data_IF_188502149589
#
_entry.id   IF_188502149589
#
_cell.length_a   1.000
_cell.length_b   1.000
_cell.length_c   1.000
_cell.angle_alpha   90.00
_cell.angle_beta   90.00
_cell.angle_gamma   90.00
#
_symmetry.space_group_name_H-M   'P 1'
#
loop_
_entity.id
_entity.type
_entity.pdbx_description
1 polymer ?
#
# COMPACT_ATOMS: atom_id res chain seq x y z
N UNK A 1 -20.65 -1.03 23.13
CA UNK A 1 -20.14 -1.31 21.65
C UNK A 1 -19.16 -0.64 21.06
N UNK A 2 -18.12 -0.95 20.64
CA UNK A 2 -17.09 0.21 19.99
C UNK A 2 -17.14 0.30 18.42
N UNK A 3 -17.47 1.35 18.42
CA UNK A 3 -17.61 2.18 17.10
C UNK A 3 -16.40 1.69 15.88
N UNK A 4 -15.47 1.69 16.66
CA UNK A 4 -13.99 1.54 15.81
C UNK A 4 -13.63 0.28 15.63
N UNK A 5 -14.33 -0.70 16.22
CA UNK A 5 -14.68 -1.94 15.55
C UNK A 5 -14.84 -2.23 13.96
N UNK A 6 -15.76 -1.58 13.89
CA UNK A 6 -16.40 -1.53 12.14
C UNK A 6 -15.64 -0.39 11.46
N UNK A 7 -15.19 0.44 12.32
CA UNK A 7 -14.15 1.29 11.06
C UNK A 7 -12.74 0.38 10.46
N UNK A 8 -12.91 0.28 8.93
CA UNK A 8 -11.95 -0.45 8.26
C UNK A 8 -10.45 0.34 7.87
N UNK A 9 -9.61 0.31 8.08
CA UNK A 9 -8.98 1.00 7.68
C UNK A 9 -8.14 1.18 6.23
N UNK A 10 -7.37 2.22 5.84
CA UNK A 10 -7.04 2.12 4.13
C UNK A 10 -5.98 0.59 4.42
N UNK A 11 -5.11 0.93 5.28
CA UNK A 11 -4.45 -0.41 5.00
C UNK A 11 -4.97 -1.55 5.20
N UNK A 12 -6.39 -1.73 5.66
CA UNK A 12 -7.00 -2.95 5.97
C UNK A 12 -8.14 -3.50 4.57
N UNK A 13 -8.08 -2.43 3.97
CA UNK A 13 -8.69 -2.31 2.42
C UNK A 13 -7.28 -2.85 1.50
N UNK A 14 -6.52 -2.58 1.93
CA UNK A 14 -5.19 -2.85 0.34
C UNK A 14 -4.95 -4.52 0.88
N UNK A 15 -4.91 -4.41 2.04
CA UNK A 15 -4.30 -6.22 2.14
C UNK A 15 -6.69 -7.07 1.82
N UNK A 16 -6.88 -6.74 2.19
CA UNK A 16 -7.82 -7.49 2.54
C UNK A 16 -8.04 -8.74 3.43
N UNK A 17 -8.02 -7.86 4.69
CA UNK A 17 -7.94 -8.82 6.18
C UNK A 17 -7.16 -7.52 7.11
N UNK A 18 -8.00 -7.57 7.82
CA UNK A 18 -8.42 -6.89 9.20
C UNK A 18 -6.74 -6.89 10.05
N UNK A 19 -6.50 -6.04 10.66
CA UNK A 19 -5.14 -5.97 11.63
C UNK A 19 -5.43 -6.30 12.84
N UNK A 20 -4.73 -6.68 13.59
CA UNK A 20 -5.00 -6.82 15.15
C UNK A 20 -4.49 -5.35 15.85
N UNK A 21 -5.06 -5.16 17.04
CA UNK A 21 -5.14 -4.23 17.86
C UNK A 21 -3.81 -3.77 18.05
N UNK A 22 -2.69 -4.60 18.09
CA UNK A 22 -1.70 -4.24 18.78
C UNK A 22 -0.55 -4.59 17.55
N UNK A 23 -1.11 -4.58 16.01
CA UNK A 23 -0.16 -4.54 15.28
C UNK A 23 0.54 -3.69 14.86
N UNK A 24 1.99 -3.47 14.23
CA UNK A 24 2.79 -2.80 13.97
C UNK A 24 2.99 -2.61 12.77
N UNK A 25 3.51 -1.29 12.20
CA UNK A 25 3.44 -1.16 10.91
C UNK A 25 4.77 -0.51 10.47
N UNK A 26 5.95 -1.10 9.79
CA UNK A 26 7.14 -0.85 9.71
C UNK A 26 7.53 0.09 8.31
N UNK A 27 8.17 1.26 8.47
CA UNK A 27 8.51 1.93 7.29
C UNK A 27 9.81 2.08 7.22
N UNK A 28 10.87 0.91 6.37
CA UNK A 28 12.13 0.96 6.66
C UNK A 28 12.79 2.01 6.03
N UNK A 29 12.32 2.39 5.04
CA UNK A 29 12.80 3.51 4.17
C UNK A 29 13.42 4.79 4.95
N UNK A 30 12.48 5.47 5.87
CA UNK A 30 12.13 5.87 6.57
C UNK A 30 12.74 6.01 7.90
N UNK A 31 12.79 4.86 8.58
CA UNK A 31 13.18 4.23 9.37
C UNK A 31 11.92 4.35 10.67
N UNK A 32 10.51 4.55 10.26
CA UNK A 32 9.61 4.66 11.38
C UNK A 32 8.88 3.01 11.77
N UNK A 33 8.46 3.63 12.59
CA UNK A 33 7.39 2.66 13.43
C UNK A 33 6.25 2.62 13.90
N UNK A 34 5.08 2.84 13.20
CA UNK A 34 4.19 2.65 13.94
C UNK A 34 3.56 2.01 14.79
N UNK A 35 2.76 2.14 16.07
CA UNK A 35 2.60 0.87 16.52
C UNK A 35 0.89 1.30 16.99
N UNK A 36 0.65 0.33 16.46
CA UNK A 36 -0.85 -0.11 16.96
C UNK A 36 -1.76 0.11 15.92
N UNK A 37 -3.15 -0.39 15.74
CA UNK A 37 -3.60 -0.15 14.75
C UNK A 37 -4.68 1.33 14.91
N UNK A 38 -4.57 1.78 16.39
CA UNK A 38 -4.78 2.91 16.17
C UNK A 38 -4.26 4.12 15.76
N UNK A 39 -3.03 4.15 15.86
CA UNK A 39 -2.02 4.97 15.46
C UNK A 39 -2.08 4.84 13.60
N UNK A 40 -2.01 3.60 12.89
CA UNK A 40 -1.46 2.83 12.06
C UNK A 40 -3.21 4.26 11.28
N UNK A 41 -4.04 3.99 11.71
CA UNK A 41 -5.44 4.87 11.20
C UNK A 41 -5.43 6.03 11.24
N UNK A 42 -4.85 6.72 12.06
CA UNK A 42 -4.39 8.31 12.12
C UNK A 42 -3.60 8.46 11.50
N UNK A 43 -2.14 8.20 11.09
CA UNK A 43 -1.31 8.45 10.08
C UNK A 43 -1.75 8.88 8.69
N UNK A 44 -2.81 7.46 8.30
CA UNK A 44 -2.90 7.53 7.17
C UNK A 44 -4.31 8.23 7.07
N UNK A 45 -5.06 9.10 8.20
CA UNK A 45 -5.95 9.92 8.37
C UNK A 45 -5.17 11.47 7.44
N UNK A 46 -4.02 11.16 7.82
CA UNK A 46 -3.23 12.77 6.98
C UNK A 46 -3.13 12.57 5.92
N UNK A 47 -2.70 11.44 4.93
CA UNK A 47 -2.80 11.41 3.79
C UNK A 47 -4.51 11.73 2.79
N UNK A 48 -4.74 12.77 2.56
CA UNK A 48 -6.43 12.66 2.19
C UNK A 48 -5.86 13.24 0.65
N UNK A 49 -7.22 12.53 -0.12
CA UNK A 49 -7.92 13.39 -1.59
C UNK A 49 -6.67 12.17 -2.26
N UNK A 50 -5.79 11.00 -2.15
CA UNK A 50 -5.12 10.11 -2.71
C UNK A 50 -6.23 8.92 -3.48
N UNK A 51 -6.07 8.67 -4.86
CA UNK A 51 -6.17 7.46 -5.24
C UNK A 51 -5.12 6.06 -5.36
N UNK A 52 -5.87 5.09 -4.90
CA UNK A 52 -5.11 4.06 -4.91
C UNK A 52 -5.26 3.21 -5.96
N UNK A 53 -4.45 2.23 -6.13
CA UNK A 53 -4.64 1.32 -7.22
C UNK A 53 -3.91 -0.13 -6.38
N UNK A 54 -4.50 -1.08 -6.53
CA UNK A 54 -4.31 -2.58 -5.90
C UNK A 54 -4.40 -3.45 -6.85
N UNK A 55 -3.25 -3.88 -7.58
CA UNK A 55 -2.77 -4.69 -8.28
C UNK A 55 -3.11 -6.47 -7.39
N UNK A 56 -1.94 -7.13 -8.06
CA UNK A 56 -1.86 -8.59 -7.25
C UNK A 56 -0.78 -8.74 -6.07
N UNK A 57 -2.13 -9.45 -5.44
CA UNK A 57 -1.91 -10.07 -4.29
C UNK A 57 -1.68 -11.35 -3.91
N UNK A 58 -0.12 -11.64 -3.66
CA UNK A 58 0.31 -12.98 -3.00
C UNK A 58 0.02 -13.51 -1.60
N UNK A 59 -0.49 -14.97 -1.64
CA UNK A 59 -0.18 -15.58 -0.11
C UNK A 59 0.47 -16.53 -0.20
N UNK A 60 1.04 -16.66 1.03
CA UNK A 60 2.45 -17.50 1.21
C UNK A 60 2.73 -17.93 2.80
N UNK A 61 1.56 -19.22 3.02
CA UNK A 61 1.37 -19.16 4.68
C UNK A 61 0.90 -18.54 4.99
N UNK A 62 1.81 -17.86 5.81
CA UNK A 62 1.65 -16.68 7.05
C UNK A 62 1.56 -15.20 6.18
N UNK A 63 1.70 -15.21 5.40
CA UNK A 63 2.74 -14.09 4.62
C UNK A 63 1.91 -13.58 3.58
N UNK A 64 1.21 -11.86 3.40
CA UNK A 64 0.78 -11.41 2.57
C UNK A 64 1.68 -10.83 1.59
N UNK A 65 1.47 -10.83 0.80
CA UNK A 65 2.38 -9.69 -0.07
C UNK A 65 1.46 -9.28 -1.10
N UNK A 66 1.35 -7.38 -1.14
CA UNK A 66 0.66 -6.61 -2.11
C UNK A 66 1.03 -6.19 -2.95
N UNK A 67 0.72 -5.21 -4.01
CA UNK A 67 1.24 -4.35 -4.61
C UNK A 67 0.52 -3.53 -5.12
N UNK A 68 0.98 -2.13 -4.99
CA UNK A 68 -0.37 -1.61 -5.06
C UNK A 68 0.53 -0.23 -5.19
N UNK A 69 -0.70 1.23 -5.64
CA UNK A 69 -0.11 2.21 -6.32
C UNK A 69 -0.91 3.75 -5.41
N UNK A 70 0.25 4.76 -5.31
CA UNK A 70 -0.83 6.00 -4.64
C UNK A 70 -0.67 7.07 -5.64
N UNK A 71 -1.40 7.90 -6.11
CA UNK A 71 -1.59 9.15 -6.87
C UNK A 71 -2.28 10.06 -5.56
N UNK A 72 -1.17 11.09 -5.69
CA UNK A 72 -1.74 12.17 -4.96
C UNK A 72 -1.97 13.33 -5.71
N UNK A 73 -1.98 13.12 -7.03
CA UNK A 73 -2.65 14.16 -7.81
C UNK A 73 -1.63 15.44 -8.19
N UNK A 74 -0.47 14.75 -8.02
CA UNK A 74 0.49 15.96 -8.37
C UNK A 74 1.42 15.18 -9.91
N UNK A 75 0.96 14.94 -10.32
CA UNK A 75 1.30 13.74 -11.23
C UNK A 75 2.38 12.83 -11.30
N UNK A 76 2.59 12.12 -9.95
CA UNK A 76 3.56 11.25 -9.10
C UNK A 76 2.63 10.32 -8.80
N UNK A 77 2.99 9.08 -9.61
CA UNK A 77 2.39 7.89 -9.25
C UNK A 77 3.54 6.68 -8.36
N UNK A 78 3.59 6.42 -7.21
CA UNK A 78 4.40 6.09 -6.36
C UNK A 78 3.64 4.55 -6.75
N UNK A 79 5.22 3.27 -6.94
CA UNK A 79 4.11 2.05 -6.48
C UNK A 79 4.74 1.70 -5.20
N UNK A 80 3.95 0.62 -4.41
CA UNK A 80 4.72 0.08 -3.25
C UNK A 80 4.08 -1.11 -3.31
N UNK A 81 4.75 -1.91 -2.22
CA UNK A 81 4.76 -2.88 -1.91
C UNK A 81 4.80 -3.19 -0.67
N UNK A 82 3.60 -4.10 -0.18
CA UNK A 82 3.26 -4.54 1.49
C UNK A 82 3.19 -5.39 1.61
N UNK A 83 3.91 -6.00 2.71
CA UNK A 83 4.47 -7.05 3.20
C UNK A 83 3.76 -7.38 4.93
N UNK A 84 2.74 -8.28 4.60
CA UNK A 84 1.93 -8.56 6.10
C UNK A 84 2.37 -9.73 6.75
N UNK A 85 2.03 -10.01 7.82
CA UNK A 85 2.43 -11.26 8.38
C UNK A 85 1.30 -11.41 9.24
N UNK A 86 0.72 -12.94 8.83
CA UNK A 86 -0.47 -13.29 9.78
C UNK A 86 -0.40 -14.31 10.19
N UNK A 87 -0.32 -14.70 11.68
CA UNK A 87 -0.03 -16.23 12.24
C UNK A 87 -0.92 -16.77 12.45
N UNK A 88 -2.68 -16.10 12.27
CA UNK A 88 -3.77 -16.43 12.42
C UNK A 88 -4.71 -15.42 11.86
N UNK A 89 -5.92 -14.80 11.98
CA UNK A 89 -6.67 -14.53 10.77
C UNK A 89 -6.64 -12.80 10.90
N UNK A 90 -5.89 -11.70 11.36
CA UNK A 90 -5.13 -10.45 11.64
C UNK A 90 -3.75 -10.61 11.68
N UNK A 91 -3.16 -9.25 10.70
CA UNK A 91 -2.15 -8.94 10.00
C UNK A 91 -1.35 -8.70 12.01
N UNK A 92 -0.27 -9.01 12.03
CA UNK A 92 0.04 -8.46 13.42
C UNK A 92 1.41 -7.66 12.78
N UNK A 93 2.17 -7.77 11.92
CA UNK A 93 3.13 -6.81 11.70
C UNK A 93 2.98 -7.00 10.05
N UNK A 94 3.37 -5.50 9.56
CA UNK A 94 2.97 -4.57 8.40
C UNK A 94 3.98 -3.99 7.69
N UNK A 95 4.57 -4.74 6.29
CA UNK A 95 6.33 -3.78 6.19
C UNK A 95 6.35 -3.14 4.78
N UNK A 96 6.02 -1.69 4.95
CA UNK A 96 5.71 -0.97 3.39
C UNK A 96 7.04 -0.61 2.61
N UNK A 97 7.01 -0.98 0.93
CA UNK A 97 8.27 -0.72 0.50
C UNK A 97 7.58 0.41 -0.09
N UNK A 98 8.26 2.06 -1.02
CA UNK A 98 7.62 2.43 -2.05
C UNK A 98 8.73 3.23 -2.81
N UNK A 99 8.17 3.13 -3.80
CA UNK A 99 9.40 3.95 -4.76
C UNK A 99 8.67 5.18 -5.85
N UNK A 100 9.68 6.27 -5.58
CA UNK A 100 9.35 7.49 -6.49
C UNK A 100 9.14 7.41 -8.27
N UNK A 101 8.28 7.70 -8.83
CA UNK A 101 8.35 7.22 -10.38
C UNK A 101 9.97 8.35 -10.40
N UNK A 102 10.43 7.54 -11.66
CA UNK A 102 11.81 8.74 -12.10
C UNK A 102 12.29 8.74 -13.57
N UNK A 103 12.34 9.71 -14.11
CA UNK A 103 13.03 9.57 -16.03
C UNK A 103 14.10 8.52 -15.68
N UNK A 104 14.18 7.13 -16.59
CA UNK A 104 15.34 6.33 -16.75
C UNK A 104 16.18 7.19 -17.68
N UNK A 105 17.21 6.50 -16.68
CA UNK A 105 18.77 7.40 -17.86
C UNK A 105 18.81 7.12 -19.38
N UNK A 106 19.40 8.02 -19.84
CA UNK A 106 19.73 7.84 -21.12
C UNK A 106 20.21 6.49 -22.44
N UNK A 107 21.01 6.05 -21.23
CA UNK A 107 22.08 4.57 -22.05
C UNK A 107 21.02 3.77 -21.85
N UNK A 108 20.00 3.35 -21.19
CA UNK A 108 19.11 2.26 -21.34
C UNK A 108 18.33 2.02 -22.47
N UNK A 109 17.95 3.45 -22.86
CA UNK A 109 16.68 4.09 -23.59
C UNK A 109 16.57 2.80 -25.30
N UNK A 110 17.98 2.30 -25.50
CA UNK A 110 17.60 1.46 -26.57
C UNK A 110 17.39 0.02 -26.38
N UNK A 111 17.75 -0.16 -24.75
CA UNK A 111 17.52 -1.68 -24.60
C UNK A 111 16.25 -1.94 -23.77
N UNK A 112 15.78 -0.97 -23.27
CA UNK A 112 14.24 -1.16 -22.61
C UNK A 112 13.04 -0.78 -23.34
N UNK A 113 12.10 -1.01 -23.43
CA UNK A 113 11.06 -0.65 -24.12
C UNK A 113 9.79 -0.06 -23.06
N UNK A 114 9.16 0.92 -23.16
CA UNK A 114 8.31 1.67 -22.67
C UNK A 114 7.24 0.59 -21.82
N UNK A 115 7.16 0.42 -20.31
CA UNK A 115 6.26 -0.37 -19.89
C UNK A 115 4.69 0.66 -19.86
N UNK A 116 3.72 0.00 -20.68
CA UNK A 116 2.15 0.18 -20.08
C UNK A 116 1.84 0.31 -18.98
N UNK A 117 2.02 1.43 -17.84
CA UNK A 117 1.20 1.38 -16.80
C UNK A 117 -0.31 1.12 -16.44
N UNK A 118 -0.79 1.67 -17.90
CA UNK A 118 -2.09 1.72 -17.66
C UNK A 118 -2.63 0.41 -17.69
N UNK A 119 -1.72 -0.74 -18.32
CA UNK A 119 -2.74 -2.25 -18.34
C UNK A 119 -2.03 -2.86 -17.57
N UNK A 120 -0.66 -2.33 -16.82
CA UNK A 120 0.12 -2.89 -15.50
C UNK A 120 -0.61 -3.31 -14.24
N UNK A 121 -2.10 -3.07 -14.26
CA UNK A 121 -2.26 -3.71 -13.42
C UNK A 121 -2.74 -3.30 -12.06
N UNK A 122 -2.04 -2.14 -11.73
CA UNK A 122 -1.29 -1.56 -10.20
C UNK A 122 -1.93 -0.08 -10.44
N UNK A 123 -1.63 0.56 -11.08
CA UNK A 123 -1.77 1.88 -11.16
C UNK A 123 -3.39 1.89 -11.13
N UNK A 124 -3.72 3.06 -10.72
CA UNK A 124 -4.63 3.60 -10.38
C UNK A 124 -5.24 3.93 -11.64
N UNK A 125 -6.58 3.37 -11.41
CA UNK A 125 -7.76 3.94 -12.69
C UNK A 125 -8.37 4.88 -12.18
N UNK A 126 -9.55 5.12 -13.16
CA UNK A 126 -10.68 6.42 -12.85
C UNK A 126 -11.24 5.47 -11.83
N UNK A 127 -11.22 4.16 -11.80
CA UNK A 127 -12.93 3.55 -10.84
C UNK A 127 -11.91 2.67 -9.66
N UNK A 128 -10.65 3.12 -9.61
CA UNK A 128 -9.65 2.32 -8.78
C UNK A 128 -10.54 2.64 -7.08
N UNK A 129 -9.83 2.22 -6.53
CA UNK A 129 -10.56 2.35 -5.09
C UNK A 129 -11.14 3.56 -4.64
N UNK A 130 -11.03 4.44 -5.15
CA UNK A 130 -11.69 5.81 -5.53
C UNK A 130 -10.82 6.80 -3.83
N UNK A 131 -11.11 7.87 -3.49
CA UNK A 131 -10.58 8.91 -3.25
C UNK A 131 -10.75 8.69 -1.53
N UNK A 132 -9.59 8.64 -0.58
CA UNK A 132 -9.93 8.68 0.54
C UNK A 132 -10.21 9.93 1.19
#
# INVERSE_FOLDING_TARGET
MKASSTHQTRLERILGVKLAEDAVRQWPQSGELIDGRARIDEVESHFVGLRLGVGRRHVFGDTILVEWSTDYGDGRVYGNVTIAELPGDEAIRVTDYWGEPFTPPAWRRTLATHLDMARHGVWPAADALGQD
#
